data_IF_745505381672
#
_entry.id   IF_745505381672
#
_cell.length_a   1.000
_cell.length_b   1.000
_cell.length_c   1.000
_cell.angle_alpha   90.00
_cell.angle_beta   90.00
_cell.angle_gamma   90.00
#
_symmetry.space_group_name_H-M   'P 1'
#
loop_
_entity.id
_entity.type
_entity.pdbx_description
1 polymer ?
#
# COMPACT_ATOMS: atom_id res chain seq x y z
N UNK A 1 25.64 4.22 0.81
CA UNK A 1 24.43 3.90 1.49
C UNK A 1 23.75 2.79 1.59
N UNK A 2 24.09 1.84 2.77
CA UNK A 2 23.69 0.39 2.73
C UNK A 2 22.24 -0.02 2.14
N UNK A 3 21.92 -0.69 2.06
CA UNK A 3 20.43 -1.19 0.84
C UNK A 3 19.50 -1.09 1.76
N UNK A 4 19.64 -1.77 2.99
CA UNK A 4 18.62 -1.77 4.36
C UNK A 4 18.03 -0.57 4.75
N UNK A 5 18.62 0.92 4.40
CA UNK A 5 18.25 1.87 4.44
C UNK A 5 17.06 2.38 3.86
N UNK A 6 16.75 1.70 2.98
CA UNK A 6 16.29 2.31 1.86
C UNK A 6 14.77 1.98 1.65
N UNK A 7 14.44 0.99 2.80
CA UNK A 7 13.30 0.14 2.97
C UNK A 7 12.43 1.13 3.87
N UNK A 8 11.01 0.86 3.21
CA UNK A 8 10.08 1.69 4.67
C UNK A 8 9.88 1.17 5.63
N UNK A 9 9.88 -0.22 6.03
CA UNK A 9 10.28 -1.43 7.11
C UNK A 9 11.32 0.12 8.39
N UNK A 10 12.79 0.54 7.87
CA UNK A 10 13.55 0.86 8.21
C UNK A 10 13.47 1.91 8.71
N UNK A 11 12.50 3.46 7.79
CA UNK A 11 12.67 4.26 7.92
C UNK A 11 11.26 4.54 9.29
N UNK A 12 10.59 3.46 9.13
CA UNK A 12 9.32 3.28 10.06
C UNK A 12 9.76 2.97 11.22
N UNK A 13 10.43 1.82 11.63
CA UNK A 13 11.10 1.70 12.59
C UNK A 13 12.41 3.05 13.26
N UNK A 14 13.36 3.52 12.54
CA UNK A 14 13.76 4.88 12.81
C UNK A 14 13.01 5.72 13.52
N UNK A 15 12.10 6.04 12.87
CA UNK A 15 10.76 6.55 13.72
C UNK A 15 10.55 7.01 14.33
N UNK A 16 9.40 5.45 14.91
CA UNK A 16 8.61 4.99 16.03
C UNK A 16 10.06 4.66 17.32
N UNK A 17 11.25 4.26 17.02
CA UNK A 17 12.38 3.94 17.74
C UNK A 17 12.16 5.38 18.71
N UNK A 18 12.95 6.44 17.65
CA UNK A 18 13.00 7.79 17.93
C UNK A 18 11.86 8.70 18.45
N UNK A 19 11.00 8.68 18.43
CA UNK A 19 10.00 8.85 18.62
C UNK A 19 9.91 8.35 20.69
N UNK A 20 10.01 7.14 20.92
CA UNK A 20 9.68 6.35 21.65
C UNK A 20 10.55 7.02 22.84
N UNK A 21 11.92 6.59 22.34
CA UNK A 21 12.89 7.24 23.16
C UNK A 21 12.64 8.61 23.25
N UNK A 22 12.31 9.80 22.60
CA UNK A 22 12.90 11.12 22.88
C UNK A 22 11.27 11.14 23.90
N UNK A 23 10.37 10.78 24.03
CA UNK A 23 9.33 10.89 24.97
C UNK A 23 9.57 9.77 26.10
N UNK A 24 10.53 8.76 26.36
CA UNK A 24 10.78 7.75 27.23
C UNK A 24 11.95 9.03 28.17
N UNK A 25 12.93 9.58 27.26
CA UNK A 25 14.00 10.26 27.60
C UNK A 25 13.22 11.13 28.47
N UNK A 26 12.62 12.05 28.08
CA UNK A 26 11.82 13.10 28.49
C UNK A 26 10.98 13.16 29.79
N UNK A 27 10.48 12.06 29.61
CA UNK A 27 9.85 11.27 30.98
C UNK A 27 10.35 10.92 32.37
N UNK A 28 11.80 10.26 31.76
CA UNK A 28 12.56 10.05 33.24
C UNK A 28 13.18 11.34 33.75
N UNK A 29 13.58 12.85 32.26
CA UNK A 29 14.20 13.88 33.30
C UNK A 29 12.86 14.35 33.74
N UNK A 30 11.90 14.50 33.42
CA UNK A 30 10.86 15.01 34.17
C UNK A 30 10.66 14.48 35.69
N UNK A 31 10.67 13.11 35.71
CA UNK A 31 10.42 12.03 36.85
C UNK A 31 11.48 12.78 38.17
N UNK A 32 12.56 12.90 37.39
CA UNK A 32 14.22 13.16 37.56
C UNK A 32 13.95 14.55 38.69
N UNK A 33 13.18 15.83 37.58
CA UNK A 33 13.13 16.70 37.99
C UNK A 33 11.74 17.02 39.24
N UNK A 34 10.90 16.42 39.07
CA UNK A 34 9.63 16.46 40.01
C UNK A 34 10.42 15.66 41.36
N UNK A 35 11.40 14.23 41.47
CA UNK A 35 11.96 14.19 42.72
C UNK A 35 12.63 15.28 43.13
N UNK A 36 13.39 15.81 42.17
CA UNK A 36 14.46 16.93 42.84
C UNK A 36 13.64 18.01 43.94
N UNK A 37 12.52 18.38 43.16
CA UNK A 37 11.40 19.56 43.78
C UNK A 37 10.98 18.91 44.94
N UNK A 38 10.51 17.90 45.01
CA UNK A 38 9.86 17.70 46.21
C UNK A 38 11.07 17.03 47.22
N UNK A 39 12.03 17.48 47.12
CA UNK A 39 12.98 17.50 48.24
C UNK A 39 12.51 17.85 49.72
N UNK A 40 12.24 17.70 51.08
CA UNK A 40 11.89 18.69 51.80
C UNK A 40 13.12 19.18 52.16
N UNK A 41 13.05 20.43 52.31
CA UNK A 41 14.35 21.25 52.87
C UNK A 41 14.57 20.86 54.27
N UNK A 42 16.13 20.56 54.74
CA UNK A 42 16.37 20.22 55.50
C UNK A 42 16.04 21.38 56.70
N UNK A 43 15.62 21.03 57.13
CA UNK A 43 15.11 21.91 58.90
C UNK A 43 15.91 21.03 59.64
N UNK A 44 17.67 21.96 59.68
CA UNK A 44 18.57 21.76 60.47
C UNK A 44 17.70 21.75 62.10
N UNK A 45 17.78 19.76 62.78
CA UNK A 45 17.21 20.10 63.83
C UNK A 45 18.20 20.21 64.70
N UNK A 46 18.49 21.76 65.01
CA UNK A 46 19.27 22.05 66.37
C UNK A 46 19.04 21.30 67.23
N UNK A 47 20.07 20.61 68.24
CA UNK A 47 19.81 19.73 69.30
C UNK A 47 20.38 21.32 70.16
N UNK A 48 19.31 22.07 70.89
CA UNK A 48 19.92 23.31 71.88
C UNK A 48 20.42 22.26 73.00
N UNK A 49 21.87 21.72 73.15
CA UNK A 49 22.81 21.18 74.48
C UNK A 49 23.35 22.62 75.14
N UNK A 50 22.92 22.67 76.24
CA UNK A 50 23.22 23.35 77.90
C UNK A 50 24.68 22.86 77.94
N UNK A 51 25.74 23.64 77.64
CA UNK A 51 26.83 23.09 78.31
C UNK A 51 27.06 24.07 79.95
N UNK A 52 27.39 23.47 80.70
CA UNK A 52 27.36 24.07 82.17
C UNK A 52 28.85 23.32 82.32
N UNK A 53 29.75 24.93 82.50
CA UNK A 53 30.68 25.26 83.16
C UNK A 53 30.50 25.95 84.41
N UNK A 54 31.40 25.30 85.27
CA UNK A 54 31.51 25.73 86.92
C UNK A 54 32.48 26.60 87.26
N UNK A 55 32.30 28.01 87.61
CA UNK A 55 33.19 28.78 87.64
C UNK A 55 33.47 28.91 89.08
N UNK A 56 35.18 29.27 89.33
CA UNK A 56 34.67 29.42 90.78
C UNK A 56 34.77 30.73 91.12
N UNK A 57 33.86 31.19 92.22
CA UNK A 57 33.49 32.76 92.94
C UNK A 57 34.42 32.95 93.89
N UNK A 58 35.01 33.87 93.44
CA UNK A 58 36.07 34.63 94.96
C UNK A 58 35.12 36.09 94.90
N UNK A 59 35.26 36.46 96.18
CA UNK A 59 34.90 37.70 96.78
C UNK A 59 35.66 38.94 96.78
N UNK A 60 36.92 38.16 96.44
CA UNK A 60 37.94 39.84 96.20
C UNK A 60 39.13 39.56 95.51
N UNK A 61 40.06 40.27 95.38
CA UNK A 61 41.62 39.75 94.48
C UNK A 61 42.44 38.99 95.87
N UNK A 62 42.73 37.71 95.31
CA UNK A 62 43.69 36.76 96.51
C UNK A 62 42.51 36.13 97.68
N UNK A 63 41.48 36.18 98.02
CA UNK A 63 40.67 35.22 98.31
C UNK A 63 40.30 33.88 98.36
N UNK A 64 40.44 33.23 99.48
CA UNK A 64 40.10 32.10 98.81
C UNK A 64 38.48 31.79 98.08
N UNK A 65 38.25 30.58 97.12
CA UNK A 65 37.34 30.36 96.56
C UNK A 65 35.86 30.05 97.26
N UNK A 66 34.98 30.81 97.26
CA UNK A 66 34.09 31.26 97.91
C UNK A 66 32.37 30.53 97.46
N UNK A 67 32.42 29.81 96.62
CA UNK A 67 31.86 28.67 95.89
C UNK A 67 32.15 28.46 94.40
N UNK A 68 30.90 27.97 93.91
CA UNK A 68 31.12 27.21 92.11
C UNK A 68 29.35 27.58 91.54
N UNK A 69 29.47 28.83 91.03
CA UNK A 69 28.32 28.97 89.93
C UNK A 69 28.72 27.76 88.46
N UNK A 70 27.12 27.95 88.29
CA UNK A 70 27.59 27.26 86.67
C UNK A 70 26.52 28.34 85.86
N UNK A 71 27.70 28.42 85.17
CA UNK A 71 27.68 28.80 83.78
C UNK A 71 26.89 28.59 83.16
N UNK A 72 25.82 28.20 81.97
CA UNK A 72 24.90 27.59 81.70
C UNK A 72 25.20 28.18 80.08
N UNK A 73 25.83 28.09 79.21
CA UNK A 73 26.35 28.21 77.99
C UNK A 73 25.53 27.20 76.66
N UNK A 74 24.55 28.13 75.81
CA UNK A 74 23.57 27.26 75.10
C UNK A 74 25.10 26.96 73.75
N UNK A 75 25.16 25.98 73.70
CA UNK A 75 25.51 25.17 72.49
C UNK A 75 24.82 24.81 71.46
N UNK A 76 24.59 24.95 69.85
CA UNK A 76 24.27 24.58 68.66
C UNK A 76 24.93 23.51 68.42
N UNK A 77 24.80 21.94 68.50
CA UNK A 77 25.46 21.39 67.68
C UNK A 77 24.49 21.17 66.39
N UNK A 78 25.18 21.24 65.56
CA UNK A 78 24.83 20.78 64.17
C UNK A 78 25.14 19.76 64.04
N UNK A 79 24.10 18.72 63.93
CA UNK A 79 24.64 17.40 63.35
C UNK A 79 24.63 17.24 61.98
N UNK A 80 26.12 17.10 61.59
CA UNK A 80 26.94 16.83 60.85
C UNK A 80 26.43 15.15 60.02
N UNK A 81 25.77 14.90 60.44
CA UNK A 81 25.39 13.14 59.76
C UNK A 81 24.92 13.32 58.44
N UNK A 82 24.69 14.50 57.65
CA UNK A 82 24.02 14.25 56.39
C UNK A 82 24.57 14.17 55.39
N UNK A 83 25.63 14.96 55.49
CA UNK A 83 26.72 15.12 53.47
C UNK A 83 27.02 13.56 53.38
N UNK A 84 27.22 12.68 54.30
CA UNK A 84 27.30 10.97 53.30
C UNK A 84 25.98 10.77 52.84
N UNK A 85 24.75 10.87 53.36
CA UNK A 85 23.56 10.38 53.30
C UNK A 85 23.07 10.82 51.99
N UNK A 86 23.49 12.15 51.69
CA UNK A 86 22.79 12.83 50.39
C UNK A 86 24.11 12.13 48.79
N UNK A 87 25.54 12.22 49.07
CA UNK A 87 25.98 12.24 47.92
C UNK A 87 25.74 10.82 47.67
N UNK A 88 25.48 9.69 48.67
CA UNK A 88 25.18 8.28 48.09
C UNK A 88 23.66 8.37 47.36
N UNK A 89 22.75 8.77 47.92
CA UNK A 89 21.47 9.00 47.00
C UNK A 89 21.80 9.34 45.77
N UNK A 90 22.14 10.46 45.52
CA UNK A 90 22.03 11.47 44.23
C UNK A 90 22.80 10.21 43.19
N UNK A 91 23.89 9.56 43.57
CA UNK A 91 24.83 8.96 42.98
C UNK A 91 23.89 7.46 42.51
N UNK A 92 23.09 7.29 43.61
CA UNK A 92 21.81 5.83 43.53
C UNK A 92 20.78 6.43 42.02
N UNK A 93 20.47 7.91 42.15
CA UNK A 93 19.70 8.63 41.51
C UNK A 93 20.07 8.16 40.32
N UNK A 94 21.27 8.98 39.26
CA UNK A 94 22.00 9.19 38.80
C UNK A 94 21.79 7.51 37.89
N UNK A 95 22.80 6.40 38.70
CA UNK A 95 23.00 5.21 38.08
C UNK A 95 21.48 4.87 37.31
N UNK A 96 20.39 4.95 38.48
CA UNK A 96 19.04 4.25 37.92
C UNK A 96 18.44 4.70 36.76
N UNK A 97 18.65 6.30 36.74
CA UNK A 97 17.78 7.13 35.56
C UNK A 97 18.81 6.82 34.19
N UNK A 98 20.48 6.50 34.24
CA UNK A 98 20.86 6.24 33.05
C UNK A 98 20.84 4.42 32.52
N UNK A 99 20.40 3.65 33.69
CA UNK A 99 19.83 2.01 33.13
C UNK A 99 18.56 2.38 32.79
N UNK A 100 18.12 3.46 33.02
CA UNK A 100 16.56 3.38 32.81
C UNK A 100 16.45 4.09 31.32
N UNK A 101 17.18 4.85 30.90
CA UNK A 101 17.76 5.33 29.83
C UNK A 101 18.04 4.51 28.66
N UNK A 102 18.80 3.88 28.98
CA UNK A 102 19.60 2.64 28.14
C UNK A 102 18.42 1.44 28.00
N UNK A 103 17.69 0.99 28.72
CA UNK A 103 16.80 0.31 29.23
C UNK A 103 15.26 0.89 28.29
N UNK A 104 15.37 1.87 28.22
CA UNK A 104 14.30 2.58 27.36
C UNK A 104 14.49 2.83 25.86
N UNK A 105 16.13 2.85 25.31
CA UNK A 105 16.41 3.01 23.94
C UNK A 105 16.48 1.59 23.44
N UNK A 106 16.99 0.17 24.13
CA UNK A 106 16.77 -0.62 23.65
C UNK A 106 15.02 -1.21 23.63
N UNK A 107 14.17 -0.68 24.61
CA UNK A 107 13.13 -1.45 24.20
C UNK A 107 12.41 -0.44 23.24
N UNK A 108 12.84 0.71 22.99
CA UNK A 108 12.36 1.78 22.21
C UNK A 108 12.30 1.15 20.36
N UNK A 109 13.98 0.59 20.56
CA UNK A 109 14.38 -0.25 19.29
C UNK A 109 13.84 -1.60 19.25
N UNK A 110 13.75 -2.27 19.85
CA UNK A 110 13.02 -3.86 19.80
C UNK A 110 11.53 -3.37 19.27
N UNK A 111 10.92 -2.40 19.82
CA UNK A 111 9.54 -2.10 19.80
C UNK A 111 9.63 -1.92 18.30
N UNK A 112 10.08 -0.47 17.85
CA UNK A 112 9.90 -0.09 16.62
C UNK A 112 9.92 -0.71 15.73
N UNK A 113 10.50 -2.01 15.45
CA UNK A 113 11.21 -2.89 14.51
C UNK A 113 10.10 -4.08 14.42
N UNK A 114 9.76 -4.27 15.78
CA UNK A 114 8.87 -5.27 15.91
C UNK A 114 7.17 -4.59 15.19
N UNK A 115 7.04 -3.65 15.87
CA UNK A 115 5.54 -3.06 14.98
C UNK A 115 5.63 -2.28 13.82
N UNK A 116 7.11 -1.87 12.70
CA UNK A 116 7.04 -1.86 11.95
C UNK A 116 6.81 -2.78 10.85
N UNK A 117 7.42 -4.16 11.62
CA UNK A 117 7.10 -5.20 10.38
C UNK A 117 5.72 -6.17 10.78
N UNK A 118 5.08 -5.55 11.77
CA UNK A 118 3.35 -6.16 11.99
C UNK A 118 2.68 -5.04 10.88
N UNK A 119 2.94 -3.66 11.19
CA UNK A 119 2.31 -2.32 10.02
C UNK A 119 2.33 -2.72 8.55
N UNK A 120 3.47 -3.10 8.06
CA UNK A 120 3.86 -3.45 6.77
C UNK A 120 3.68 -5.37 6.38
N UNK A 121 3.37 -5.82 6.85
CA UNK A 121 2.85 -7.38 6.98
C UNK A 121 1.62 -7.58 5.50
N UNK A 122 0.90 -6.50 5.60
CA UNK A 122 -0.33 -6.40 4.78
C UNK A 122 0.09 -6.25 3.02
N UNK A 123 1.04 -4.91 3.45
CA UNK A 123 1.70 -4.27 2.07
C UNK A 123 2.42 -5.83 1.48
N UNK A 124 3.13 -6.41 2.04
CA UNK A 124 3.73 -7.33 2.01
C UNK A 124 3.11 -8.56 0.99
N UNK A 125 2.04 -8.94 1.94
CA UNK A 125 1.06 -10.14 1.38
C UNK A 125 0.37 -9.58 0.46
N UNK A 126 -0.16 -8.12 -0.26
CA UNK A 126 -0.41 -7.44 -1.34
C UNK A 126 0.33 -7.64 -2.82
N UNK A 127 1.77 -7.30 -2.30
CA UNK A 127 2.56 -6.90 -3.15
C UNK A 127 3.30 -8.99 -3.72
N UNK A 128 2.93 -9.25 -3.25
CA UNK A 128 3.33 -10.98 -3.13
C UNK A 128 2.37 -11.19 -4.32
N UNK A 129 1.03 -11.29 -3.78
CA UNK A 129 0.14 -11.98 -5.01
C UNK A 129 0.37 -11.19 -6.36
N UNK A 130 0.28 -10.02 -6.29
CA UNK A 130 0.31 -8.88 -6.93
C UNK A 130 1.78 -9.31 -8.11
N UNK A 131 2.49 -9.71 -7.11
CA UNK A 131 4.21 -10.39 -8.46
C UNK A 131 3.59 -11.42 -8.78
N UNK A 132 2.76 -12.43 -8.72
CA UNK A 132 2.26 -13.70 -8.50
C UNK A 132 1.59 -13.76 -10.06
N UNK A 133 0.66 -12.44 -10.26
CA UNK A 133 -0.30 -12.60 -11.36
C UNK A 133 0.27 -12.17 -12.32
N UNK A 134 0.31 -12.98 -13.56
CA UNK A 134 0.76 -13.11 -15.00
C UNK A 134 -0.30 -13.02 -15.58
N UNK A 135 -0.14 -13.20 -17.42
CA UNK A 135 -0.86 -13.47 -18.51
C UNK A 135 -1.48 -14.40 -18.25
N UNK A 136 -0.76 -15.71 -17.98
CA UNK A 136 -1.25 -16.59 -17.82
C UNK A 136 -2.12 -17.60 -16.28
N UNK A 137 -1.90 -16.61 -15.73
CA UNK A 137 -2.09 -17.21 -14.22
C UNK A 137 -3.26 -15.62 -13.61
N UNK A 138 -4.12 -15.39 -14.28
CA UNK A 138 -5.54 -13.90 -13.92
C UNK A 138 -6.40 -14.73 -12.87
N UNK A 139 -6.45 -15.91 -12.11
CA UNK A 139 -7.53 -16.14 -11.59
C UNK A 139 -6.87 -16.21 -10.22
N UNK A 140 -5.77 -15.72 -9.35
CA UNK A 140 -6.16 -15.01 -8.36
C UNK A 140 -6.13 -13.60 -7.83
N UNK A 141 -6.72 -13.65 -6.55
CA UNK A 141 -6.89 -12.19 -6.24
C UNK A 141 -6.23 -12.15 -4.75
N UNK A 142 -6.27 -10.95 -4.20
CA UNK A 142 -5.50 -10.22 -3.12
C UNK A 142 -6.19 -10.63 -1.84
N UNK A 143 -7.41 -10.41 -2.51
CA UNK A 143 -8.90 -10.64 -1.31
C UNK A 143 -7.97 -10.56 0.24
N UNK A 144 -8.20 -9.28 0.41
CA UNK A 144 -7.65 -8.84 1.98
C UNK A 144 -8.68 -8.77 2.76
N UNK A 145 -8.54 -9.36 3.75
CA UNK A 145 -9.56 -10.28 4.87
C UNK A 145 -9.33 -8.72 5.98
N UNK A 146 -8.81 -7.44 5.63
CA UNK A 146 -8.61 -6.59 6.79
C UNK A 146 -9.85 -5.72 6.96
N UNK A 147 -9.67 -4.68 8.08
CA UNK A 147 -10.86 -4.07 8.75
C UNK A 147 -11.03 -3.09 7.12
N UNK A 148 -12.26 -2.36 7.07
CA UNK A 148 -12.33 -1.12 5.68
C UNK A 148 -11.14 -0.14 5.36
N UNK A 149 -9.97 0.12 5.40
CA UNK A 149 -9.65 0.96 5.31
C UNK A 149 -8.45 1.35 4.49
N UNK A 150 -7.69 1.83 4.19
CA UNK A 150 -6.85 2.46 2.80
C UNK A 150 -6.55 1.30 2.14
N UNK A 151 -5.70 0.37 3.12
CA UNK A 151 -5.41 -1.35 2.31
C UNK A 151 -6.05 -2.10 1.62
N UNK A 152 -7.33 -2.39 2.36
CA UNK A 152 -8.61 -2.38 1.86
C UNK A 152 -9.22 -2.09 0.12
N UNK A 153 -9.16 -0.75 0.26
CA UNK A 153 -9.31 0.02 -0.80
C UNK A 153 -8.17 -0.52 -1.82
N UNK A 154 -7.41 0.11 -1.56
CA UNK A 154 -6.30 -0.53 -2.69
C UNK A 154 -6.26 -2.22 -3.12
N UNK A 155 -6.43 -2.81 -2.24
CA UNK A 155 -6.39 -4.60 -2.57
C UNK A 155 -7.56 -4.75 -3.36
N UNK A 156 -8.95 -3.88 -3.15
CA UNK A 156 -10.18 -3.54 -4.19
C UNK A 156 -9.87 -3.39 -5.70
N UNK A 157 -9.25 -2.05 -5.40
CA UNK A 157 -8.79 -1.47 -6.53
C UNK A 157 -8.01 -2.53 -7.82
N UNK A 158 -7.16 -3.41 -7.01
CA UNK A 158 -6.17 -4.11 -7.45
C UNK A 158 -7.03 -5.35 -7.92
N UNK A 159 -7.60 -6.09 -7.60
CA UNK A 159 -8.65 -7.14 -7.66
C UNK A 159 -9.66 -7.07 -8.50
N UNK A 160 -10.18 -5.39 -8.65
CA UNK A 160 -11.04 -5.20 -10.05
C UNK A 160 -10.19 -4.68 -11.23
N UNK A 161 -9.16 -4.23 -11.38
CA UNK A 161 -8.32 -4.16 -12.39
C UNK A 161 -7.92 -5.56 -12.56
N UNK A 162 -7.36 -6.43 -11.93
CA UNK A 162 -7.32 -8.36 -12.65
C UNK A 162 -8.77 -8.66 -13.25
N UNK A 163 -9.89 -8.31 -12.82
CA UNK A 163 -10.77 -8.99 -13.75
C UNK A 163 -11.41 -8.33 -14.43
N UNK A 164 -10.68 -7.22 -15.02
CA UNK A 164 -10.89 -6.17 -16.29
C UNK A 164 -9.97 -6.76 -17.18
N UNK A 165 -8.57 -7.33 -16.32
CA UNK A 165 -7.75 -8.17 -17.30
C UNK A 165 -8.19 -9.28 -17.50
N UNK A 166 -8.46 -10.22 -17.26
CA UNK A 166 -9.44 -11.00 -17.34
C UNK A 166 -10.43 -11.22 -17.96
N UNK A 167 -11.46 -10.49 -17.83
CA UNK A 167 -12.47 -10.39 -19.08
C UNK A 167 -12.04 -10.09 -20.72
N UNK A 168 -10.86 -9.10 -20.59
CA UNK A 168 -10.51 -8.79 -21.77
C UNK A 168 -9.61 -9.80 -22.83
N UNK A 169 -8.72 -10.60 -21.32
CA UNK A 169 -8.03 -11.87 -21.82
C UNK A 169 -9.21 -12.95 -22.94
N UNK A 170 -9.88 -13.10 -22.13
CA UNK A 170 -11.04 -13.98 -22.39
C UNK A 170 -11.83 -13.86 -23.64
N UNK A 171 -11.79 -12.67 -23.83
CA UNK A 171 -12.75 -11.81 -25.56
C UNK A 171 -11.56 -12.24 -26.01
N UNK A 172 -10.81 -11.39 -26.18
CA UNK A 172 -9.70 -11.99 -27.10
C UNK A 172 -9.07 -13.42 -27.27
N UNK A 173 -9.09 -14.45 -26.50
CA UNK A 173 -8.90 -15.70 -26.60
C UNK A 173 -10.32 -16.53 -27.21
N UNK A 174 -11.22 -16.19 -26.88
CA UNK A 174 -12.76 -16.42 -27.69
C UNK A 174 -12.53 -15.73 -29.03
N UNK A 175 -12.27 -14.69 -29.69
CA UNK A 175 -12.18 -13.82 -30.88
C UNK A 175 -11.37 -14.60 -32.01
N UNK A 176 -10.19 -15.19 -31.29
CA UNK A 176 -8.90 -15.71 -31.65
C UNK A 176 -9.47 -16.83 -32.31
N UNK A 177 -10.30 -18.16 -31.39
CA UNK A 177 -10.55 -19.31 -31.64
C UNK A 177 -11.56 -19.35 -32.69
N UNK A 178 -12.57 -18.50 -32.51
CA UNK A 178 -13.60 -18.38 -33.63
C UNK A 178 -13.28 -17.92 -34.82
N UNK A 179 -12.55 -16.94 -34.69
CA UNK A 179 -11.59 -16.12 -36.19
C UNK A 179 -10.93 -17.84 -36.81
N UNK A 180 -10.40 -18.58 -35.67
CA UNK A 180 -9.84 -20.06 -36.34
C UNK A 180 -10.67 -20.96 -36.88
N UNK A 181 -11.73 -20.52 -35.89
CA UNK A 181 -13.14 -21.65 -36.78
C UNK A 181 -13.43 -21.26 -37.87
N UNK A 182 -13.66 -19.75 -38.00
CA UNK A 182 -14.37 -19.51 -39.79
C UNK A 182 -13.31 -19.70 -40.50
N UNK A 183 -12.40 -19.58 -40.33
CA UNK A 183 -11.53 -19.53 -41.19
C UNK A 183 -10.89 -21.47 -41.74
N UNK A 184 -10.77 -21.83 -40.79
CA UNK A 184 -10.32 -22.97 -41.47
C UNK A 184 -11.46 -24.24 -42.03
N UNK A 185 -13.07 -23.30 -42.09
CA UNK A 185 -14.37 -24.58 -43.03
C UNK A 185 -14.22 -24.16 -44.42
N UNK A 186 -14.00 -22.41 -44.55
CA UNK A 186 -13.81 -22.39 -46.29
C UNK A 186 -12.61 -22.74 -46.63
N UNK A 187 -11.63 -22.84 -45.94
CA UNK A 187 -10.24 -23.48 -46.05
C UNK A 187 -10.33 -25.48 -46.89
N UNK A 188 -10.85 -25.97 -45.90
CA UNK A 188 -11.65 -27.35 -45.76
C UNK A 188 -12.07 -27.67 -46.80
N UNK A 189 -12.94 -26.93 -47.42
CA UNK A 189 -13.97 -27.23 -48.52
C UNK A 189 -13.18 -26.68 -49.60
N UNK A 190 -12.61 -25.79 -49.50
CA UNK A 190 -11.39 -25.32 -51.23
C UNK A 190 -11.03 -26.78 -51.51
N UNK A 191 -9.97 -27.43 -50.07
CA UNK A 191 -9.16 -28.50 -49.82
C UNK A 191 -9.96 -29.38 -50.36
N UNK A 192 -11.00 -29.78 -49.87
CA UNK A 192 -12.21 -31.10 -50.38
C UNK A 192 -12.57 -30.96 -51.94
N UNK A 193 -12.93 -30.16 -51.54
CA UNK A 193 -13.64 -29.83 -53.91
C UNK A 193 -12.10 -30.16 -54.65
N UNK A 194 -11.32 -29.74 -54.32
CA UNK A 194 -10.17 -29.44 -54.98
C UNK A 194 -9.55 -31.65 -55.05
N UNK A 195 -9.56 -32.10 -54.07
CA UNK A 195 -9.35 -33.65 -53.99
C UNK A 195 -9.98 -34.41 -54.35
N UNK A 196 -11.59 -34.15 -54.28
CA UNK A 196 -12.53 -34.94 -55.12
C UNK A 196 -12.04 -34.97 -56.57
N UNK A 197 -12.47 -33.52 -57.78
CA UNK A 197 -11.90 -32.82 -58.56
C UNK A 197 -10.79 -33.80 -58.96
N UNK A 198 -9.39 -33.77 -58.47
CA UNK A 198 -8.32 -34.49 -58.59
C UNK A 198 -8.28 -35.95 -58.61
N UNK A 199 -9.42 -36.62 -58.20
CA UNK A 199 -9.85 -38.69 -57.93
C UNK A 199 -10.46 -38.91 -59.14
N UNK A 200 -11.38 -37.73 -59.63
CA UNK A 200 -12.24 -38.00 -61.15
C UNK A 200 -11.09 -37.98 -62.10
N UNK A 201 -10.54 -38.74 -63.01
CA UNK A 201 -9.45 -39.02 -64.07
C UNK A 201 -10.32 -38.75 -65.43
N UNK A 202 -11.70 -38.64 -65.64
CA UNK A 202 -12.31 -38.17 -66.68
C UNK A 202 -13.21 -36.95 -66.24
N UNK A 203 -13.11 -36.20 -65.41
CA UNK A 203 -13.74 -35.24 -64.94
C UNK A 203 -13.84 -34.50 -65.99
N UNK A 204 -14.88 -33.67 -66.49
CA UNK A 204 -15.61 -33.12 -67.64
C UNK A 204 -15.18 -31.50 -67.31
N UNK A 205 -15.37 -30.42 -68.25
CA UNK A 205 -14.86 -29.13 -68.02
C UNK A 205 -16.11 -28.80 -67.65
N UNK A 206 -17.09 -28.99 -67.54
CA UNK A 206 -18.10 -27.91 -66.52
C UNK A 206 -17.56 -28.57 -64.88
N UNK A 207 -16.92 -29.88 -64.48
CA UNK A 207 -16.97 -29.97 -63.19
C UNK A 207 -15.53 -29.11 -62.70
N UNK A 208 -14.99 -28.95 -63.55
CA UNK A 208 -13.78 -27.98 -63.52
C UNK A 208 -14.39 -26.35 -63.49
N UNK A 209 -14.76 -26.36 -64.14
CA UNK A 209 -15.76 -24.91 -64.04
C UNK A 209 -16.45 -24.42 -62.54
N UNK A 210 -17.17 -25.51 -62.05
CA UNK A 210 -17.90 -25.78 -60.77
C UNK A 210 -17.10 -25.60 -59.86
N UNK A 211 -15.95 -26.64 -59.55
CA UNK A 211 -14.67 -26.64 -58.48
C UNK A 211 -14.33 -25.15 -58.77
N UNK A 212 -14.02 -24.06 -59.95
CA UNK A 212 -13.48 -23.30 -60.03
C UNK A 212 -14.20 -21.85 -59.04
N UNK A 213 -15.13 -21.99 -59.70
CA UNK A 213 -16.88 -20.83 -58.90
C UNK A 213 -16.65 -21.08 -57.51
N UNK A 214 -16.10 -22.38 -57.06
CA UNK A 214 -16.70 -22.56 -55.95
C UNK A 214 -15.19 -22.38 -54.87
N UNK A 215 -14.26 -22.59 -55.34
CA UNK A 215 -13.24 -22.03 -54.46
C UNK A 215 -12.94 -20.51 -55.09
N UNK A 216 -13.78 -19.92 -56.02
CA UNK A 216 -13.74 -18.27 -56.21
C UNK A 216 -14.48 -17.77 -54.48
N UNK A 217 -15.86 -18.35 -54.83
CA UNK A 217 -16.74 -18.38 -53.71
C UNK A 217 -15.94 -18.21 -52.20
N UNK A 218 -15.80 -19.37 -51.98
CA UNK A 218 -14.66 -19.45 -50.67
C UNK A 218 -13.75 -18.75 -50.20
N UNK A 219 -13.15 -18.33 -51.73
CA UNK A 219 -12.07 -17.36 -51.72
C UNK A 219 -12.79 -15.61 -51.27
N UNK A 220 -13.52 -15.63 -52.06
CA UNK A 220 -14.14 -14.02 -51.63
C UNK A 220 -14.97 -13.89 -50.30
N UNK A 221 -15.20 -15.59 -49.64
CA UNK A 221 -15.48 -15.62 -48.17
C UNK A 221 -14.58 -15.60 -47.35
N UNK A 222 -13.50 -15.67 -47.65
CA UNK A 222 -12.04 -15.31 -46.77
C UNK A 222 -11.71 -14.26 -46.49
N UNK A 223 -11.32 -13.07 -48.13
CA UNK A 223 -11.21 -12.02 -47.99
C UNK A 223 -12.52 -11.22 -46.75
N UNK A 224 -13.01 -11.12 -47.20
CA UNK A 224 -14.52 -10.58 -46.46
C UNK A 224 -14.45 -10.43 -45.00
N UNK A 225 -14.22 -12.20 -44.73
CA UNK A 225 -14.06 -12.49 -43.24
C UNK A 225 -12.44 -12.12 -42.89
N UNK A 226 -11.35 -11.77 -43.65
CA UNK A 226 -10.27 -10.85 -42.91
C UNK A 226 -9.93 -9.78 -42.94
N UNK A 227 -11.19 -8.76 -43.54
CA UNK A 227 -11.55 -7.41 -43.23
C UNK A 227 -12.76 -6.74 -41.94
N UNK A 228 -13.58 -8.03 -41.99
CA UNK A 228 -14.52 -7.95 -40.81
C UNK A 228 -13.50 -7.90 -39.11
N UNK A 229 -12.56 -8.89 -39.91
CA UNK A 229 -11.64 -8.95 -38.41
C UNK A 229 -10.39 -7.76 -38.59
N UNK A 230 -10.18 -7.54 -39.47
CA UNK A 230 -9.16 -6.54 -39.28
C UNK A 230 -10.11 -5.10 -38.97
N UNK A 231 -10.93 -4.66 -39.15
CA UNK A 231 -12.12 -3.58 -38.77
C UNK A 231 -12.40 -3.41 -37.10
N UNK A 232 -12.56 -5.28 -36.62
CA UNK A 232 -12.63 -4.90 -35.46
C UNK A 232 -11.44 -4.76 -34.79
N UNK A 233 -10.60 -5.09 -35.06
CA UNK A 233 -8.98 -4.92 -34.52
C UNK A 233 -8.79 -3.38 -34.65
N UNK A 234 -9.41 -3.01 -35.52
CA UNK A 234 -8.74 -1.78 -35.67
C UNK A 234 -9.67 -0.53 -34.91
N UNK A 235 -8.85 -0.07 -33.77
CA UNK A 235 -8.96 0.99 -32.52
C UNK A 235 -8.82 2.07 -33.68
N UNK A 236 -9.24 2.44 -33.91
CA UNK A 236 -9.63 3.91 -33.78
C UNK A 236 -9.90 4.17 -32.69
N UNK A 237 -9.00 4.38 -31.45
CA UNK A 237 -9.42 4.67 -30.12
C UNK A 237 -10.02 5.75 -29.83
N UNK A 238 -10.82 6.85 -30.70
CA UNK A 238 -11.09 7.59 -29.95
C UNK A 238 -12.58 6.90 -30.45
N UNK A 239 -13.41 8.01 -28.98
CA UNK A 239 -14.86 7.97 -28.74
C UNK A 239 -15.51 8.31 -30.04
N UNK A 240 -16.18 7.47 -30.58
CA UNK A 240 -16.37 7.36 -32.11
C UNK A 240 -17.42 8.63 -32.05
N UNK A 241 -16.85 9.95 -32.92
CA UNK A 241 -17.22 11.30 -33.49
C UNK A 241 -18.64 11.18 -33.33
N UNK A 242 -19.00 11.62 -32.53
CA UNK A 242 -20.44 12.00 -32.20
C UNK A 242 -20.91 13.35 -33.07
N UNK A 243 -21.29 13.43 -34.42
CA UNK A 243 -22.21 14.53 -34.96
C UNK A 243 -23.30 13.89 -35.12
N UNK A 244 -24.48 14.98 -34.80
CA UNK A 244 -25.72 15.24 -35.84
C UNK A 244 -25.19 14.79 -37.61
N UNK A 245 -26.15 13.75 -37.90
CA UNK A 245 -26.14 13.17 -39.20
C UNK A 245 -27.27 13.85 -39.52
N UNK A 246 -28.30 13.44 -40.60
CA UNK A 246 -29.08 13.66 -41.52
C UNK A 246 -29.19 12.27 -41.94
N UNK A 247 -29.95 11.41 -40.92
CA UNK A 247 -30.16 10.03 -41.55
C UNK A 247 -31.08 10.00 -42.80
N UNK A 248 -31.45 10.80 -43.14
CA UNK A 248 -32.64 10.90 -44.64
C UNK A 248 -31.56 10.96 -45.62
N UNK A 249 -30.97 11.63 -45.28
CA UNK A 249 -29.63 11.53 -46.38
C UNK A 249 -28.61 10.77 -46.80
N UNK A 250 -28.35 9.69 -45.86
CA UNK A 250 -27.72 8.66 -45.71
C UNK A 250 -28.54 7.43 -46.08
N UNK A 251 -29.61 7.48 -45.78
CA UNK A 251 -30.27 6.59 -46.05
C UNK A 251 -30.64 6.68 -47.91
N UNK A 252 -31.26 8.06 -48.47
CA UNK A 252 -31.47 7.70 -50.34
C UNK A 252 -29.78 7.68 -50.73
N UNK A 253 -28.97 7.76 -50.16
CA UNK A 253 -27.58 7.51 -50.72
C UNK A 253 -27.24 6.32 -50.69
N UNK A 254 -27.84 5.29 -49.51
CA UNK A 254 -27.49 3.83 -49.62
C UNK A 254 -28.33 3.30 -50.58
N UNK A 255 -29.69 3.85 -50.39
CA UNK A 255 -30.57 3.15 -51.94
C UNK A 255 -30.20 3.18 -52.90
N UNK A 256 -29.51 4.75 -53.56
CA UNK A 256 -29.01 5.07 -54.55
C UNK A 256 -27.86 3.91 -55.07
N UNK A 257 -26.82 3.84 -54.09
CA UNK A 257 -26.03 2.68 -54.09
C UNK A 257 -26.17 1.40 -54.30
N UNK A 258 -27.30 0.83 -53.35
CA UNK A 258 -28.07 -0.44 -53.69
C UNK A 258 -29.04 -0.43 -54.77
N UNK A 259 -29.29 -0.03 -55.19
CA UNK A 259 -30.33 0.06 -56.83
C UNK A 259 -30.08 -1.01 -57.71
N UNK A 260 -28.21 -1.02 -58.17
CA UNK A 260 -28.02 -1.41 -59.21
C UNK A 260 -28.15 -3.13 -58.64
N UNK A 261 -27.42 -3.47 -57.13
CA UNK A 261 -27.56 -4.35 -57.28
C UNK A 261 -29.43 -5.30 -56.78
N UNK A 262 -29.75 -4.51 -56.00
CA UNK A 262 -31.54 -4.58 -56.03
C UNK A 262 -32.16 -4.82 -57.35
N UNK A 263 -32.00 -4.06 -58.34
CA UNK A 263 -32.32 -4.08 -59.53
C UNK A 263 -31.70 -5.92 -60.49
N UNK A 264 -30.54 -6.04 -60.00
CA UNK A 264 -30.03 -7.74 -60.66
C UNK A 264 -31.21 -9.00 -59.30
N UNK A 265 -31.30 -8.22 -58.67
CA UNK A 265 -32.31 -9.08 -58.06
C UNK A 265 -33.98 -9.04 -57.67
N UNK A 266 -33.99 -8.39 -58.81
CA UNK A 266 -35.50 -7.88 -58.93
C UNK A 266 -36.06 -7.76 -57.43
N UNK A 267 -35.41 -6.76 -56.88
CA UNK A 267 -36.02 -6.21 -55.44
C UNK A 267 -36.39 -4.92 -55.27
N UNK A 268 -37.13 -4.11 -54.98
CA UNK A 268 -37.33 -2.65 -54.78
C UNK A 268 -37.17 -2.20 -54.05
N UNK A 269 -36.12 -1.33 -53.81
CA UNK A 269 -36.16 -0.32 -53.06
C UNK A 269 -36.27 0.85 -52.42
N UNK A 270 -37.25 1.28 -51.59
CA UNK A 270 -37.78 2.93 -51.42
C UNK A 270 -37.47 3.36 -50.13
N UNK A 271 -36.76 4.33 -50.26
CA UNK A 271 -36.54 5.30 -48.86
C UNK A 271 -37.88 5.98 -48.69
N UNK A 272 -38.44 5.45 -47.56
CA UNK A 272 -39.99 6.19 -47.13
C UNK A 272 -39.47 7.39 -45.92
N UNK A 273 -39.76 8.23 -46.41
CA UNK A 273 -39.61 9.57 -45.58
C UNK A 273 -41.38 9.89 -43.99
N UNK A 274 -40.70 9.32 -43.36
CA UNK A 274 -41.25 9.53 -42.04
C UNK A 274 -41.84 11.06 -41.13
N UNK A 275 -41.02 11.81 -42.10
CA UNK A 275 -41.39 13.21 -41.40
C UNK A 275 -43.27 13.67 -41.29
N UNK A 276 -44.34 12.01 -40.68
CA UNK A 276 -45.68 12.95 -40.98
C UNK A 276 -46.45 12.08 -40.38
N UNK A 277 -45.80 11.47 -39.52
CA UNK A 277 -46.45 10.60 -38.30
C UNK A 277 -46.15 10.88 -36.97
#
# INVERSE_FOLDING_TARGET
MPVFTKTVRFRLTVWYSSLLLVFGVAFVVALNLAVRLDQPSVVLRGYKVNEVEWQPVRNGPGQAISGFTPVVTPRYILEEAESQIQSDNLARLRNWSLLAVVGLAVASGVGGYVFSGMMLRPVRDITKVASEISATNLSRRINHQGPEDELWALAQTFDSMIDRLEMSFKRQRQFVQDASHELRTPLAAIRTNIEVTEMDPDASPEEYRALLDTVKSQTDRLTRLSEDLLFLTSEDGDTPYREPVEVDAILREVVHQMGPLAASRQVTLEAVDTAGL
#
